data_IF_228671132660
#
_entry.id   IF_228671132660
#
_cell.length_a   1.000
_cell.length_b   1.000
_cell.length_c   1.000
_cell.angle_alpha   90.00
_cell.angle_beta   90.00
_cell.angle_gamma   90.00
#
_symmetry.space_group_name_H-M   'P 1'
#
loop_
_entity.id
_entity.type
_entity.pdbx_description
1 polymer ?
#
# COMPACT_ATOMS: atom_id res chain seq x y z
N UNK A 1 14.48 12.17 20.21
CA UNK A 1 13.60 11.54 19.49
C UNK A 1 14.26 9.87 20.02
N UNK A 2 12.83 9.87 20.06
CA UNK A 2 12.97 8.46 20.80
C UNK A 2 12.96 7.22 19.57
N UNK A 3 13.54 5.82 19.44
CA UNK A 3 13.35 5.04 18.22
C UNK A 3 12.06 4.92 17.74
N UNK A 4 10.79 4.67 18.62
CA UNK A 4 9.74 4.45 18.38
C UNK A 4 8.81 5.88 18.05
N UNK A 5 9.23 7.24 18.03
CA UNK A 5 8.67 8.07 17.02
C UNK A 5 9.55 8.17 15.69
N UNK A 6 10.81 7.75 15.67
CA UNK A 6 11.68 7.24 14.31
C UNK A 6 10.59 6.69 13.70
N UNK A 7 10.21 5.79 14.20
CA UNK A 7 9.24 4.09 13.40
C UNK A 7 8.05 4.68 12.66
N UNK A 8 7.39 5.10 13.57
CA UNK A 8 6.07 5.85 13.26
C UNK A 8 5.94 6.74 12.04
N UNK A 9 6.77 7.56 12.37
CA UNK A 9 7.11 8.35 11.24
C UNK A 9 7.99 7.78 9.98
N UNK A 10 8.82 6.61 9.87
CA UNK A 10 8.52 5.99 8.45
C UNK A 10 7.89 5.42 8.38
N UNK A 11 6.93 4.63 9.17
CA UNK A 11 5.89 3.94 8.50
C UNK A 11 4.50 4.91 8.01
N UNK A 12 4.21 6.26 8.34
CA UNK A 12 3.49 7.42 8.11
C UNK A 12 3.63 7.47 6.53
N UNK A 13 5.22 7.48 6.23
CA UNK A 13 5.67 7.91 4.80
C UNK A 13 5.49 6.64 4.11
N UNK A 14 5.65 5.46 4.47
CA UNK A 14 5.76 4.26 3.50
C UNK A 14 4.13 3.93 3.16
N UNK A 15 3.14 4.86 4.50
CA UNK A 15 1.80 4.19 3.97
C UNK A 15 1.27 5.17 3.10
N UNK A 16 1.91 6.83 3.34
CA UNK A 16 1.64 7.39 2.17
C UNK A 16 2.15 7.11 0.82
N UNK A 17 3.24 6.86 0.78
CA UNK A 17 3.84 5.89 -0.85
C UNK A 17 2.95 5.47 -1.01
N UNK A 18 2.18 3.96 -0.33
CA UNK A 18 1.57 3.32 -0.57
C UNK A 18 -0.14 3.96 -1.51
N UNK A 19 -0.22 4.84 -0.52
CA UNK A 19 -1.60 5.25 -0.95
C UNK A 19 -1.44 5.91 -2.69
N UNK A 20 -0.67 6.72 -2.57
CA UNK A 20 0.20 7.25 -4.08
C UNK A 20 0.38 6.19 -4.78
N UNK A 21 0.93 5.09 -4.98
CA UNK A 21 1.00 4.05 -5.92
C UNK A 21 -0.35 3.38 -5.72
N UNK A 22 -1.13 3.40 -5.19
CA UNK A 22 -2.36 3.01 -5.41
C UNK A 22 -3.25 3.44 -6.30
N UNK A 23 -3.16 5.18 -6.18
CA UNK A 23 -4.10 6.16 -6.97
C UNK A 23 -3.40 6.05 -8.40
N UNK A 24 -2.01 5.62 -8.47
CA UNK A 24 -1.61 6.27 -9.86
C UNK A 24 -2.12 4.48 -10.24
N UNK A 25 -1.89 3.59 -9.89
CA UNK A 25 -2.10 2.16 -10.02
C UNK A 25 -4.07 2.00 -10.50
N UNK A 26 -4.49 2.76 -9.77
CA UNK A 26 -6.17 2.87 -10.23
C UNK A 26 -6.60 3.38 -11.83
N UNK A 27 -5.65 4.69 -12.03
CA UNK A 27 -5.50 4.97 -13.31
C UNK A 27 -5.72 4.14 -14.43
N UNK A 28 -4.12 3.68 -13.74
CA UNK A 28 -3.58 2.68 -14.99
C UNK A 28 -4.55 1.92 -15.24
N UNK A 29 -4.83 0.72 -14.59
CA UNK A 29 -5.82 -0.26 -14.77
C UNK A 29 -7.17 0.28 -15.34
N UNK A 30 -7.70 1.30 -14.86
CA UNK A 30 -9.12 1.30 -15.66
C UNK A 30 -8.59 1.53 -17.33
N UNK A 31 -7.40 1.65 -17.65
CA UNK A 31 -7.05 1.79 -19.24
C UNK A 31 -6.77 0.61 -19.74
N UNK A 32 -6.31 -0.40 -18.85
CA UNK A 32 -5.90 -1.93 -18.97
C UNK A 32 -6.87 -2.75 -19.05
N UNK A 33 -6.63 -3.84 -19.81
CA UNK A 33 -7.11 -5.03 -20.24
C UNK A 33 -7.85 -5.46 -18.57
N UNK A 34 -8.82 -6.73 -19.20
CA UNK A 34 -9.60 -7.72 -18.15
C UNK A 34 -8.35 -8.24 -17.40
N UNK A 35 -7.24 -8.63 -17.63
CA UNK A 35 -6.52 -9.34 -16.46
C UNK A 35 -6.00 -8.66 -15.60
N UNK A 36 -5.48 -7.56 -15.99
CA UNK A 36 -5.24 -6.25 -14.77
C UNK A 36 -5.87 -6.02 -13.65
N UNK A 37 -6.84 -5.61 -14.53
CA UNK A 37 -8.24 -5.32 -13.56
C UNK A 37 -8.87 -6.33 -12.75
N UNK A 38 -8.46 -7.42 -13.30
CA UNK A 38 -8.36 -8.95 -12.17
C UNK A 38 -8.09 -8.87 -10.84
N UNK A 39 -6.07 -8.67 -11.64
CA UNK A 39 -5.24 -8.61 -10.40
C UNK A 39 -5.41 -7.47 -9.25
N UNK A 40 -6.04 -6.64 -9.96
CA UNK A 40 -6.26 -5.36 -9.28
C UNK A 40 -6.88 -5.76 -8.20
N UNK A 41 -8.16 -6.09 -8.43
CA UNK A 41 -9.29 -6.33 -7.81
C UNK A 41 -8.91 -7.52 -6.31
N UNK A 42 -8.18 -8.38 -6.73
CA UNK A 42 -7.33 -8.97 -5.50
C UNK A 42 -6.55 -8.24 -4.66
N UNK A 43 -5.82 -7.12 -4.90
CA UNK A 43 -4.74 -6.34 -4.40
C UNK A 43 -5.24 -5.12 -3.69
N UNK A 44 -6.28 -4.30 -4.43
CA UNK A 44 -6.91 -2.96 -4.21
C UNK A 44 -7.31 -3.34 -2.11
N UNK A 45 -8.27 -4.42 -2.29
CA UNK A 45 -8.97 -4.48 -0.75
C UNK A 45 -7.83 -4.33 0.04
N UNK A 46 -7.05 -4.93 0.11
CA UNK A 46 -5.83 -5.48 0.67
C UNK A 46 -4.90 -3.84 1.61
N UNK A 47 -4.94 -3.46 0.52
CA UNK A 47 -4.68 -1.61 0.64
C UNK A 47 -5.55 -0.55 1.84
N UNK A 48 -6.91 -0.91 1.04
CA UNK A 48 -7.90 -0.50 1.83
C UNK A 48 -7.91 -0.85 3.18
N UNK A 49 -7.49 -1.83 3.11
CA UNK A 49 -7.89 -2.68 5.09
C UNK A 49 -6.16 -2.35 5.78
N UNK A 50 -5.64 -2.27 5.17
CA UNK A 50 -3.86 -1.57 5.53
C UNK A 50 -4.30 -0.20 6.00
N UNK A 51 -4.64 0.56 5.31
CA UNK A 51 -5.23 2.28 5.50
C UNK A 51 -6.05 2.21 6.51
N UNK A 52 -7.44 1.34 6.72
CA UNK A 52 -8.41 1.57 7.61
C UNK A 52 -7.55 1.41 9.06
N UNK A 53 -7.19 0.21 9.12
CA UNK A 53 -6.12 -0.06 10.22
C UNK A 53 -4.78 0.69 10.79
N UNK A 54 -4.41 1.90 9.89
CA UNK A 54 -3.33 2.88 10.51
C UNK A 54 -4.31 4.17 10.17
N UNK A 55 -5.62 4.42 10.08
CA UNK A 55 -6.58 5.32 10.39
C UNK A 55 -7.20 5.14 11.84
N UNK A 56 -7.38 4.06 11.89
CA UNK A 56 -8.16 3.43 13.68
C UNK A 56 -7.35 3.45 14.91
N UNK A 57 -5.84 3.39 14.66
CA UNK A 57 -5.33 2.30 15.64
C UNK A 57 -4.58 3.48 15.59
N UNK A 58 -4.46 4.50 14.65
CA UNK A 58 -3.35 5.49 14.90
C UNK A 58 -1.69 5.29 14.61
N UNK A 59 -1.39 3.98 14.51
CA UNK A 59 -0.06 3.50 14.36
C UNK A 59 -0.27 2.03 13.81
N UNK A 60 0.71 1.62 12.59
CA UNK A 60 1.25 0.90 12.21
C UNK A 60 2.22 -0.01 12.91
N UNK A 61 2.91 0.60 13.83
CA UNK A 61 3.41 -0.10 14.68
C UNK A 61 3.66 -1.56 15.14
N UNK A 62 2.55 -2.54 14.70
CA UNK A 62 3.03 -3.65 14.62
C UNK A 62 3.43 -4.35 13.92
N UNK A 63 4.02 -5.23 14.12
CA UNK A 63 5.08 -5.99 13.61
C UNK A 63 4.73 -6.71 12.37
N UNK A 64 3.25 -7.02 12.52
CA UNK A 64 2.41 -7.59 11.27
C UNK A 64 2.33 -6.81 10.19
N UNK A 65 1.52 -5.80 10.58
CA UNK A 65 1.04 -4.41 9.79
C UNK A 65 2.04 -3.57 9.11
N UNK A 66 3.59 -3.95 9.74
CA UNK A 66 4.74 -3.35 9.18
C UNK A 66 5.22 -4.33 8.32
N UNK A 67 5.02 -5.59 8.46
CA UNK A 67 5.47 -6.58 7.60
C UNK A 67 4.60 -6.85 6.24
N UNK A 68 3.40 -6.38 6.57
CA UNK A 68 1.93 -6.14 5.22
C UNK A 68 1.91 -5.56 4.53
N UNK A 69 3.01 -4.18 5.05
CA UNK A 69 3.04 -3.23 4.50
C UNK A 69 3.90 -2.71 3.41
N UNK A 70 4.98 -3.57 4.34
CA UNK A 70 6.52 -3.89 3.21
C UNK A 70 5.66 -4.77 2.00
N UNK A 71 5.07 -5.87 1.99
CA UNK A 71 5.10 -6.89 1.08
C UNK A 71 4.02 -6.12 -0.36
N UNK A 72 3.12 -5.72 0.39
CA UNK A 72 2.22 -4.84 -0.36
C UNK A 72 2.69 -3.36 -0.91
N UNK A 73 3.55 -2.47 -0.68
CA UNK A 73 4.95 -2.10 -1.42
C UNK A 73 5.30 -2.66 -2.47
N UNK A 74 5.92 -3.96 -2.21
CA UNK A 74 6.44 -4.61 -3.56
C UNK A 74 5.63 -5.34 -4.38
N UNK A 75 4.89 -5.65 -4.08
CA UNK A 75 3.57 -6.19 -4.78
C UNK A 75 2.76 -4.54 -5.83
N UNK A 76 2.82 -3.69 -5.37
CA UNK A 76 2.68 -2.47 -6.00
C UNK A 76 3.86 -2.17 -7.06
N UNK A 77 4.63 -2.12 -6.46
CA UNK A 77 5.72 -1.53 -7.11
C UNK A 77 6.06 -2.40 -8.60
N UNK A 78 5.67 -3.83 -8.33
CA UNK A 78 5.58 -4.95 -9.29
C UNK A 78 4.50 -4.70 -10.65
N UNK A 79 3.58 -4.55 -9.77
CA UNK A 79 2.03 -4.55 -10.46
C UNK A 79 1.65 -3.29 -11.55
N UNK A 80 2.77 -2.62 -11.01
CA UNK A 80 2.59 -1.11 -11.50
C UNK A 80 4.13 -1.39 -13.13
N UNK A 81 5.11 -1.71 -12.89
CA UNK A 81 5.57 -2.08 -13.76
C UNK A 81 5.19 -2.95 -14.64
N UNK A 82 4.15 -3.69 -14.48
CA UNK A 82 3.78 -4.79 -16.02
C UNK A 82 2.73 -3.91 -16.17
N UNK A 83 2.26 -2.75 -15.79
CA UNK A 83 1.18 -1.77 -16.54
C UNK A 83 2.22 -0.97 -17.89
N UNK A 84 3.31 -0.73 -17.96
CA UNK A 84 3.77 0.11 -18.56
C UNK A 84 4.79 -0.82 -19.86
#
# INVERSE_FOLDING_TARGET
>A
MTTTENLKRNLNQDLTELLRLRDEIRVKVHLAGLDAKSAWKALEPRLDQLEREAREDGVLVKDASVALAKDLKKALEQFRARLV
#
